data_IF_821544257188
#
_entry.id   IF_821544257188
#
_cell.length_a   1.000
_cell.length_b   1.000
_cell.length_c   1.000
_cell.angle_alpha   90.00
_cell.angle_beta   90.00
_cell.angle_gamma   90.00
#
_symmetry.space_group_name_H-M   'P 1'
#
loop_
_entity.id
_entity.type
_entity.pdbx_description
1 polymer ?
#
# COMPACT_ATOMS: atom_id res chain seq x y z
N UNK A 1 10.25 21.78 1.17
CA UNK A 1 10.60 20.43 1.96
C UNK A 1 9.97 20.20 3.00
N UNK A 2 10.20 21.14 4.11
CA UNK A 2 9.67 20.66 5.41
C UNK A 2 8.68 20.89 5.73
N UNK A 3 7.92 21.84 5.07
CA UNK A 3 5.96 22.24 4.72
C UNK A 3 5.25 20.93 4.19
N UNK A 4 5.82 20.78 2.87
CA UNK A 4 5.34 19.57 2.11
C UNK A 4 5.17 18.32 2.72
N UNK A 5 6.52 18.10 3.70
CA UNK A 5 6.67 16.64 4.55
C UNK A 5 5.54 16.80 5.86
N UNK A 6 5.25 17.90 6.23
CA UNK A 6 4.46 18.66 7.32
C UNK A 6 2.89 18.29 7.09
N UNK A 7 2.68 18.58 5.80
CA UNK A 7 1.57 18.53 5.21
C UNK A 7 0.80 17.34 4.87
N UNK A 8 1.58 16.41 4.47
CA UNK A 8 1.71 15.03 3.82
C UNK A 8 1.34 14.29 5.17
N UNK A 9 2.19 14.36 6.22
CA UNK A 9 1.55 13.86 7.25
C UNK A 9 0.72 14.33 8.26
N UNK A 10 0.28 15.00 8.26
CA UNK A 10 -1.40 15.86 9.04
C UNK A 10 -2.39 15.21 8.27
N UNK A 11 -2.04 14.84 6.77
CA UNK A 11 -3.62 14.44 6.02
C UNK A 11 -3.42 13.07 5.99
N UNK A 12 -2.17 12.45 6.28
CA UNK A 12 -1.83 11.18 5.92
C UNK A 12 -2.40 10.12 7.39
N UNK A 13 -1.94 11.13 8.51
CA UNK A 13 -1.95 10.28 9.86
C UNK A 13 -3.37 9.38 10.17
N UNK A 14 -4.47 9.44 10.03
CA UNK A 14 -5.72 8.75 10.28
C UNK A 14 -5.71 7.07 9.30
N UNK A 15 -4.90 7.87 8.08
CA UNK A 15 -4.85 6.56 7.18
C UNK A 15 -3.42 5.49 7.63
N UNK A 16 -2.40 6.08 7.92
CA UNK A 16 -1.16 5.70 8.94
C UNK A 16 -1.84 4.50 9.94
N UNK A 17 -2.47 5.17 10.70
CA UNK A 17 -2.80 4.12 11.87
C UNK A 17 -3.60 3.09 11.38
N UNK A 18 -4.81 3.65 10.33
CA UNK A 18 -5.39 2.01 9.76
C UNK A 18 -4.42 1.35 9.06
N UNK A 19 -3.51 1.47 8.44
CA UNK A 19 -2.35 0.64 7.88
C UNK A 19 -1.54 -0.23 8.57
N UNK A 20 -1.36 0.26 9.89
CA UNK A 20 -0.59 -0.20 11.10
C UNK A 20 -1.43 -0.97 11.59
N UNK A 21 -2.86 -0.74 11.57
CA UNK A 21 -3.91 -1.92 12.31
C UNK A 21 -4.35 -3.10 11.81
N UNK A 22 -4.21 -2.72 10.07
CA UNK A 22 -4.20 -3.73 8.59
C UNK A 22 -3.47 -5.09 8.70
N UNK A 23 -1.81 -4.01 8.39
CA UNK A 23 -1.20 -4.56 8.28
C UNK A 23 -0.40 -5.38 9.95
N UNK A 24 -0.63 -4.96 10.77
CA UNK A 24 -0.50 -6.30 12.23
C UNK A 24 -1.23 -7.34 12.35
N UNK A 25 -2.86 -7.00 11.53
CA UNK A 25 -3.67 -7.95 11.62
C UNK A 25 -3.34 -9.16 10.26
N UNK A 26 -2.32 -8.51 8.94
CA UNK A 26 -1.97 -9.49 8.16
C UNK A 26 -0.85 -10.33 8.94
N UNK A 27 0.30 -9.75 9.69
CA UNK A 27 1.26 -10.29 9.85
C UNK A 27 0.67 -11.72 10.84
N UNK A 28 -0.08 -11.05 11.89
CA UNK A 28 -0.73 -12.17 13.15
C UNK A 28 -1.53 -13.33 12.10
N UNK A 29 -2.43 -13.02 11.24
CA UNK A 29 -2.73 -13.86 9.77
C UNK A 29 -1.82 -14.88 9.79
N UNK A 30 -0.59 -14.41 9.17
CA UNK A 30 0.54 -15.37 8.35
C UNK A 30 1.19 -16.08 9.27
N UNK A 31 1.17 -15.49 10.54
CA UNK A 31 1.75 -16.53 11.78
C UNK A 31 0.84 -17.58 12.30
N UNK A 32 -0.77 -17.70 12.57
CA UNK A 32 -1.75 -18.47 12.29
C UNK A 32 -1.79 -19.59 11.19
N UNK A 33 -1.29 -19.27 9.62
CA UNK A 33 -0.89 -20.08 8.51
C UNK A 33 0.45 -20.84 9.09
N UNK A 34 1.20 -20.68 9.92
CA UNK A 34 2.44 -21.30 10.23
C UNK A 34 3.98 -20.58 9.44
N UNK A 35 3.66 -19.37 9.28
CA UNK A 35 4.43 -18.79 8.51
C UNK A 35 5.17 -17.81 8.87
N UNK A 36 7.09 -17.88 9.37
CA UNK A 36 8.14 -16.66 9.90
C UNK A 36 7.72 -15.17 9.94
N UNK A 37 7.41 -14.46 10.38
CA UNK A 37 7.26 -13.40 10.51
C UNK A 37 8.07 -12.53 8.88
N UNK A 38 8.93 -13.02 8.54
CA UNK A 38 9.99 -12.52 7.35
C UNK A 38 9.25 -13.17 6.43
N UNK A 39 7.97 -14.00 6.10
CA UNK A 39 7.18 -13.92 5.07
C UNK A 39 6.36 -12.82 4.93
N UNK A 40 5.25 -12.34 5.93
CA UNK A 40 4.46 -11.19 5.87
C UNK A 40 5.50 -10.21 5.46
N UNK A 41 6.57 -9.82 6.50
CA UNK A 41 7.50 -8.73 5.72
C UNK A 41 7.60 -8.72 4.41
N UNK A 42 8.34 -9.87 3.56
CA UNK A 42 8.50 -8.99 2.17
C UNK A 42 7.30 -9.73 1.17
N UNK A 43 6.87 -9.70 2.03
CA UNK A 43 5.46 -9.97 1.04
C UNK A 43 4.35 -8.30 1.22
N UNK A 44 4.84 -7.69 2.24
CA UNK A 44 4.42 -6.36 1.88
C UNK A 44 5.06 -5.39 1.74
N UNK A 45 6.55 -5.66 1.89
CA UNK A 45 7.33 -4.51 1.30
C UNK A 45 7.54 -5.02 -0.38
N UNK A 46 6.89 -6.23 -1.27
CA UNK A 46 6.91 -6.45 -2.52
C UNK A 46 5.57 -6.14 -3.42
N UNK A 47 4.76 -6.66 -2.83
CA UNK A 47 3.87 -6.66 -3.05
C UNK A 47 2.74 -5.72 -3.11
N UNK A 48 2.67 -5.16 -2.04
CA UNK A 48 1.56 -4.08 -1.28
C UNK A 48 0.43 -3.95 -1.71
N UNK A 49 -0.11 -4.97 -2.09
CA UNK A 49 -1.66 -4.96 -2.32
C UNK A 49 -2.60 -5.24 -1.74
N UNK A 50 -2.12 -5.65 0.06
CA UNK A 50 -3.03 -5.52 0.90
C UNK A 50 -4.17 -7.04 1.18
N UNK A 51 -5.42 -6.76 0.56
CA UNK A 51 -6.35 -7.59 0.49
C UNK A 51 -5.85 -9.16 -0.56
N UNK A 52 -4.99 -8.65 -1.56
CA UNK A 52 -4.05 -9.88 -2.02
C UNK A 52 -3.47 -10.76 -1.41
N UNK A 53 -2.54 -9.88 -0.52
CA UNK A 53 -1.85 -10.70 0.22
C UNK A 53 -2.22 -11.63 1.68
N UNK A 54 -3.62 -11.21 1.85
CA UNK A 54 -4.69 -11.92 2.71
C UNK A 54 -5.25 -13.08 2.02
N UNK A 55 -5.40 -13.27 0.65
CA UNK A 55 -5.65 -14.58 -0.07
C UNK A 55 -4.66 -15.22 -0.20
N UNK A 56 -3.73 -14.74 -0.88
CA UNK A 56 -2.69 -15.66 -0.89
C UNK A 56 -1.66 -16.10 0.46
N UNK A 57 -2.15 -15.64 1.35
CA UNK A 57 -2.00 -16.47 2.37
C UNK A 57 -2.68 -17.85 2.40
N UNK A 58 -3.68 -17.91 2.06
CA UNK A 58 -4.86 -19.14 2.50
C UNK A 58 -4.32 -20.10 1.67
N UNK A 59 -4.03 -19.52 0.14
CA UNK A 59 -3.88 -19.99 -0.98
C UNK A 59 -2.28 -20.78 -0.79
N UNK A 60 -1.21 -20.25 -0.12
CA UNK A 60 0.24 -20.79 -0.20
C UNK A 60 -0.20 -21.98 0.80
N UNK A 61 -1.13 -22.43 1.61
CA UNK A 61 -1.39 -23.94 2.37
C UNK A 61 -2.13 -24.57 1.69
N UNK A 62 -2.58 -24.00 0.70
CA UNK A 62 -3.32 -25.23 -0.39
C UNK A 62 -2.68 -25.85 -1.52
N UNK A 63 -3.13 -26.57 -2.23
CA UNK A 63 -2.80 -27.36 -2.99
C UNK A 63 -2.21 -26.66 -4.29
N UNK A 64 -0.80 -26.68 -5.17
CA UNK A 64 -0.47 -25.60 -5.43
C UNK A 64 -1.16 -25.53 -6.78
N UNK A 65 -2.28 -24.23 -7.23
CA UNK A 65 -3.37 -23.91 -8.29
C UNK A 65 -2.71 -22.61 -8.73
N UNK A 66 -1.48 -22.45 -9.52
CA UNK A 66 -0.89 -21.38 -9.94
C UNK A 66 -2.17 -20.48 -10.74
N UNK A 67 -2.93 -21.03 -11.41
CA UNK A 67 -3.85 -20.19 -12.77
C UNK A 67 -4.87 -19.95 -11.59
N UNK A 68 -5.78 -20.68 -10.70
CA UNK A 68 -6.59 -20.07 -9.94
C UNK A 68 -6.21 -18.66 -9.06
N UNK A 69 -4.73 -18.69 -8.50
CA UNK A 69 -4.05 -17.65 -7.96
C UNK A 69 -3.57 -16.33 -9.17
N UNK A 70 -3.37 -16.43 -10.28
CA UNK A 70 -3.32 -15.48 -11.21
C UNK A 70 -4.63 -15.25 -11.16
N UNK A 71 -5.49 -15.42 -11.31
CA UNK A 71 -7.34 -15.03 -11.95
C UNK A 71 -7.75 -14.50 -10.84
N UNK A 72 -7.39 -15.02 -9.32
CA UNK A 72 -8.26 -14.26 -8.37
C UNK A 72 -7.32 -13.14 -7.93
N UNK A 73 -5.95 -12.94 -7.98
CA UNK A 73 -5.10 -11.99 -7.74
C UNK A 73 -5.67 -10.64 -8.90
N UNK A 74 -5.22 -10.93 -10.28
CA UNK A 74 -6.26 -9.95 -11.29
C UNK A 74 -7.62 -9.56 -11.23
N UNK A 75 -8.58 -10.15 -10.50
CA UNK A 75 -10.04 -10.05 -10.26
C UNK A 75 -9.97 -8.70 -8.76
N UNK A 76 -9.32 -9.53 -7.89
CA UNK A 76 -9.10 -8.24 -6.62
C UNK A 76 -8.33 -7.20 -7.34
N UNK A 77 -7.44 -7.16 -8.04
CA UNK A 77 -6.60 -5.60 -8.11
C UNK A 77 -7.02 -5.04 -9.26
N UNK A 78 -8.22 -5.40 -10.25
CA UNK A 78 -9.01 -5.02 -11.58
C UNK A 78 -9.67 -3.42 -10.92
N UNK A 79 -9.34 -2.94 -9.88
CA UNK A 79 -9.54 -1.93 -9.02
C UNK A 79 -8.75 -0.67 -9.87
N UNK A 80 -7.42 -1.54 -9.81
CA UNK A 80 -6.29 -0.26 -10.00
C UNK A 80 -6.30 0.13 -12.08
N UNK A 81 -7.02 -0.81 -12.15
CA UNK A 81 -7.53 -0.09 -13.50
C UNK A 81 -8.05 1.17 -13.73
N UNK A 82 -8.89 1.76 -13.53
CA UNK A 82 -9.50 2.68 -13.05
C UNK A 82 -8.61 3.82 -12.31
N UNK A 83 -7.72 3.57 -11.26
CA UNK A 83 -6.80 4.36 -10.32
C UNK A 83 -5.62 4.78 -11.96
N UNK A 84 -5.75 3.90 -12.72
CA UNK A 84 -4.93 3.94 -13.58
C UNK A 84 -4.99 5.17 -14.52
N UNK A 85 -6.56 5.15 -15.16
CA UNK A 85 -6.74 6.23 -15.93
C UNK A 85 -7.71 7.41 -15.22
N UNK A 86 -7.90 7.49 -13.88
CA UNK A 86 -8.34 8.67 -13.62
C UNK A 86 -6.66 9.64 -12.66
N UNK A 87 -6.08 9.10 -12.58
CA UNK A 87 -4.41 9.83 -12.08
C UNK A 87 -3.68 9.84 -13.71
N UNK A 88 -4.22 9.50 -14.63
CA UNK A 88 -3.01 9.67 -15.85
C UNK A 88 -3.33 10.97 -16.35
N UNK A 89 -4.07 11.76 -15.98
CA UNK A 89 -3.93 13.21 -16.18
C UNK A 89 -2.94 14.12 -15.17
N UNK A 90 -3.16 13.49 -13.98
CA UNK A 90 -2.81 14.04 -12.55
C UNK A 90 -1.30 13.84 -12.49
N UNK A 91 -0.80 12.48 -13.11
CA UNK A 91 0.39 12.09 -12.82
C UNK A 91 1.11 12.53 -14.16
N UNK A 92 0.42 13.19 -14.65
CA UNK A 92 1.53 13.86 -16.12
C UNK A 92 2.86 14.22 -15.49
N UNK A 93 2.71 15.31 -14.86
CA UNK A 93 3.95 16.78 -14.90
C UNK A 93 4.34 16.36 -13.37
N UNK A 94 4.29 14.91 -12.89
CA UNK A 94 5.19 13.87 -11.54
C UNK A 94 6.83 13.75 -11.81
N UNK A 95 6.79 13.73 -13.39
CA UNK A 95 8.25 13.70 -13.70
C UNK A 95 9.22 12.08 -13.10
N UNK A 96 10.15 12.21 -12.65
CA UNK A 96 10.94 10.83 -11.91
C UNK A 96 9.82 9.89 -11.19
N UNK A 97 9.19 10.87 -10.43
CA UNK A 97 8.57 9.99 -8.83
C UNK A 97 7.77 9.42 -9.82
N UNK A 98 7.34 9.27 -10.71
CA UNK A 98 5.84 8.20 -11.72
C UNK A 98 5.45 7.33 -11.18
N UNK A 99 7.18 6.56 -11.70
CA UNK A 99 6.87 4.93 -10.90
C UNK A 99 6.80 4.50 -9.42
N UNK A 100 7.43 5.22 -8.49
CA UNK A 100 6.90 5.15 -7.24
C UNK A 100 5.57 5.33 -7.38
N UNK A 101 4.81 6.89 -7.65
CA UNK A 101 3.65 6.77 -6.85
C UNK A 101 2.88 5.78 -7.64
N UNK A 102 3.06 5.12 -8.76
CA UNK A 102 1.99 4.37 -9.59
C UNK A 102 2.09 2.76 -8.54
N UNK A 103 3.26 2.85 -8.23
CA UNK A 103 3.39 1.31 -7.44
C UNK A 103 2.95 1.24 -5.79
N UNK A 104 3.34 2.50 -5.35
CA UNK A 104 2.18 3.16 -4.35
C UNK A 104 0.94 3.19 -3.78
N UNK A 105 0.08 3.04 -5.06
CA UNK A 105 -1.08 3.55 -5.29
C UNK A 105 -1.69 2.34 -4.78
N UNK A 106 -3.15 2.95 -3.82
CA UNK A 106 -3.41 2.55 -3.23
C UNK A 106 -5.15 2.90 -2.88
N UNK A 107 -6.52 2.58 -2.87
CA UNK A 107 -7.20 3.49 -2.83
C UNK A 107 -7.40 4.18 -1.73
N UNK A 108 -6.79 4.32 -0.85
CA UNK A 108 -6.19 5.88 0.30
C UNK A 108 -5.37 6.57 -0.51
N UNK A 109 -4.04 6.48 -0.77
CA UNK A 109 -3.15 7.35 -1.53
C UNK A 109 -4.06 7.62 -2.82
N UNK A 110 -4.82 7.13 -3.36
CA UNK A 110 -5.61 7.55 -4.35
C UNK A 110 -6.87 8.15 -3.88
N UNK A 111 -7.63 7.78 -3.17
CA UNK A 111 -8.83 9.16 -2.47
C UNK A 111 -7.98 10.39 -1.39
N UNK A 112 -6.91 10.17 -1.09
CA UNK A 112 -6.02 11.21 -0.94
C UNK A 112 -5.78 12.21 -1.92
N UNK A 113 -4.87 12.01 -2.86
CA UNK A 113 -4.18 12.35 -4.39
C UNK A 113 -5.16 12.96 -4.80
N UNK A 114 -6.40 12.27 -4.78
CA UNK A 114 -7.38 12.83 -5.65
C UNK A 114 -8.24 14.06 -5.25
N UNK A 115 -8.44 14.31 -4.07
CA UNK A 115 -9.38 15.30 -3.06
C UNK A 115 -8.32 16.04 -2.81
N UNK A 116 -7.05 16.07 -2.33
CA UNK A 116 -6.14 17.18 -2.14
C UNK A 116 -6.14 18.21 -3.19
N UNK A 117 -6.50 19.24 -2.88
CA UNK A 117 -6.48 20.93 -3.16
C UNK A 117 -4.45 21.03 -2.98
N UNK A 118 -3.89 20.36 -3.35
CA UNK A 118 -2.20 21.14 -2.57
C UNK A 118 -2.38 22.80 -3.45
N UNK A 119 -1.96 23.25 -2.13
CA UNK A 119 -1.09 24.82 -2.13
C UNK A 119 -0.50 25.05 -3.09
N UNK A 120 -0.58 26.37 -3.54
CA UNK A 120 0.52 26.59 -4.69
C UNK A 120 1.40 27.28 -4.30
N UNK A 121 1.90 27.61 -3.03
CA UNK A 121 2.86 26.87 -2.63
C UNK A 121 3.68 25.85 -2.18
N UNK A 122 3.55 24.63 -2.70
CA UNK A 122 4.29 23.73 -2.49
C UNK A 122 4.02 22.73 -3.58
N UNK A 123 4.94 21.58 -3.60
CA UNK A 123 5.09 21.10 -4.85
C UNK A 123 4.52 20.00 -4.94
N UNK A 124 3.40 19.79 -5.46
CA UNK A 124 2.38 18.59 -5.61
C UNK A 124 3.35 17.10 -5.58
N UNK A 125 3.76 17.03 -6.74
CA UNK A 125 4.70 15.93 -6.97
C UNK A 125 5.66 15.11 -5.70
N UNK A 126 5.87 16.38 -4.70
CA UNK A 126 6.69 15.71 -3.48
C UNK A 126 5.82 15.27 -2.28
N UNK A 127 4.18 16.54 -2.00
CA UNK A 127 3.27 15.88 -1.58
C UNK A 127 2.22 14.21 -1.84
N UNK A 128 2.85 14.30 -3.15
CA UNK A 128 1.86 12.97 -3.60
C UNK A 128 3.22 12.25 -2.77
N UNK A 129 4.10 12.02 -3.26
CA UNK A 129 5.50 11.16 -2.75
C UNK A 129 5.44 10.50 -1.36
N UNK A 130 5.78 11.95 -0.29
CA UNK A 130 5.14 11.88 0.70
C UNK A 130 3.94 10.89 1.46
N UNK A 131 2.80 11.08 0.79
CA UNK A 131 1.58 10.62 1.48
C UNK A 131 2.12 9.20 0.60
N UNK A 132 2.35 9.07 -0.51
CA UNK A 132 2.68 7.44 -0.85
C UNK A 132 3.90 6.69 0.13
N UNK A 133 4.80 7.40 0.53
CA UNK A 133 5.81 6.79 1.45
C UNK A 133 5.63 6.51 2.58
N UNK A 134 4.90 7.50 3.32
CA UNK A 134 4.06 7.60 4.83
C UNK A 134 2.78 5.84 4.65
N UNK A 135 1.94 5.92 3.47
CA UNK A 135 1.56 4.13 3.43
C UNK A 135 2.30 3.47 3.47
N UNK A 136 3.11 3.09 2.92
CA UNK A 136 4.14 2.04 2.26
C UNK A 136 4.62 1.56 3.46
N UNK A 137 5.45 2.71 4.51
CA UNK A 137 6.05 2.67 6.06
C UNK A 137 5.35 1.59 7.16
N UNK A 138 4.57 2.59 6.91
CA UNK A 138 3.14 2.13 7.83
C UNK A 138 2.71 0.83 7.66
N UNK A 139 2.35 0.47 6.39
CA UNK A 139 1.94 -1.04 6.12
C UNK A 139 2.87 -2.34 6.02
N UNK A 140 4.46 -1.80 5.69
CA UNK A 140 5.12 -2.76 6.22
C UNK A 140 6.11 -2.34 7.82
N UNK A 141 5.67 -1.71 8.42
CA UNK A 141 5.92 -1.51 9.84
C UNK A 141 4.75 -2.28 10.52
N UNK A 142 3.68 -2.06 10.36
CA UNK A 142 2.30 -2.89 10.36
C UNK A 142 2.58 -4.60 10.37
N UNK A 143 3.08 -4.81 9.49
CA UNK A 143 3.04 -6.23 9.06
C UNK A 143 4.44 -6.62 9.56
N UNK A 144 5.57 -6.57 9.93
CA UNK A 144 6.49 -6.35 10.27
C UNK A 144 6.15 -6.68 12.11
N UNK A 145 5.74 -5.50 12.37
CA UNK A 145 5.01 -5.64 14.34
C UNK A 145 3.88 -6.56 14.52
N UNK A 146 3.20 -6.93 13.67
CA UNK A 146 2.36 -8.31 13.05
C UNK A 146 2.55 -9.03 13.70
N UNK A 147 3.89 -9.71 12.35
CA UNK A 147 4.08 -10.47 12.11
C UNK A 147 5.26 -10.71 13.74
N UNK A 148 5.84 -10.30 13.95
CA UNK A 148 6.59 -10.24 15.68
C UNK A 148 5.61 -10.64 16.61
N UNK A 149 4.61 -9.35 16.84
CA UNK A 149 3.80 -9.97 18.05
C UNK A 149 2.71 -11.13 17.75
N UNK A 150 2.66 -11.87 17.13
CA UNK A 150 2.05 -13.16 16.32
C UNK A 150 3.41 -14.34 16.60
N UNK A 151 4.34 -14.14 16.98
CA UNK A 151 5.16 -15.09 17.61
C UNK A 151 5.25 -15.49 18.81
#
# INVERSE_FOLDING_TARGET
MRKEVRYAFQKTSPVMLGFLFLGASYGIYMHKLGFNFLYPLLMAATIFAGSVEFVIGNLLVQSFQPLTVLILTALVNSRHIFYGITMLKKYSNTGKLKPILIFGMCDESFSLNATLKVPTDLDRSYVYFYITAFNYFSWVAGAGLGGLLGE
#
